data_IF_780351164822
#
_entry.id   IF_780351164822
#
_cell.length_a   1.000
_cell.length_b   1.000
_cell.length_c   1.000
_cell.angle_alpha   90.00
_cell.angle_beta   90.00
_cell.angle_gamma   90.00
#
_symmetry.space_group_name_H-M   'P 1'
#
loop_
_entity.id
_entity.type
_entity.pdbx_description
1 polymer ?
#
# COMPACT_ATOMS: atom_id res chain seq x y z
N UNK A 1 9.22 26.67 -12.36
CA UNK A 1 7.92 26.09 -11.84
C UNK A 1 8.09 24.75 -13.23
N UNK A 2 8.52 23.26 -12.19
CA UNK A 2 8.43 22.32 -13.14
C UNK A 2 7.12 21.52 -11.97
N UNK A 3 5.93 21.32 -12.68
CA UNK A 3 5.00 20.01 -12.36
C UNK A 3 5.84 18.90 -13.30
N UNK A 4 6.89 18.42 -12.68
CA UNK A 4 6.99 16.99 -13.24
C UNK A 4 6.08 15.63 -12.90
N UNK A 5 5.38 15.00 -13.81
CA UNK A 5 4.14 14.23 -13.50
C UNK A 5 3.96 13.19 -12.45
N UNK A 6 3.26 13.99 -12.09
CA UNK A 6 3.22 13.33 -9.66
C UNK A 6 1.78 12.68 -10.24
N UNK A 7 1.41 12.29 -11.36
CA UNK A 7 0.28 11.63 -11.75
C UNK A 7 0.29 10.03 -10.84
N UNK A 8 -0.63 10.02 -10.10
CA UNK A 8 -1.13 8.94 -9.41
C UNK A 8 -1.66 8.37 -9.76
N UNK A 9 -1.71 7.28 -10.71
CA UNK A 9 -2.76 5.66 -11.18
C UNK A 9 -2.80 4.64 -10.64
N UNK A 10 -4.17 4.30 -11.25
CA UNK A 10 -4.42 2.97 -10.35
C UNK A 10 -4.05 1.72 -11.13
N UNK A 11 -3.70 0.24 -10.88
CA UNK A 11 -3.45 -0.56 -11.71
C UNK A 11 -4.16 -0.71 -12.70
N UNK A 12 -5.23 -0.40 -12.76
CA UNK A 12 -6.37 -0.68 -13.66
C UNK A 12 -5.88 0.15 -14.91
N UNK A 13 -5.31 1.66 -14.49
CA UNK A 13 -4.70 2.63 -15.63
C UNK A 13 -3.57 1.99 -16.06
N UNK A 14 -3.00 1.24 -15.66
CA UNK A 14 -1.86 0.44 -16.01
C UNK A 14 -2.42 -0.48 -17.18
N UNK A 15 -2.91 -1.15 -16.73
CA UNK A 15 -3.21 -2.49 -17.28
C UNK A 15 -4.24 -2.35 -18.58
N UNK A 16 -5.29 -1.25 -18.75
CA UNK A 16 -6.14 -0.76 -19.62
C UNK A 16 -7.60 -1.43 -18.71
N UNK A 17 -8.84 -2.03 -20.05
CA UNK A 17 -9.96 -2.45 -19.87
C UNK A 17 -9.81 -3.98 -19.50
N UNK A 18 -8.77 -4.31 -19.66
CA UNK A 18 -8.72 -5.72 -18.57
C UNK A 18 -7.67 -5.92 -17.76
N UNK A 19 -7.94 -5.57 -16.48
CA UNK A 19 -7.26 -5.89 -14.99
C UNK A 19 -7.49 -6.67 -14.21
N UNK A 20 -7.24 -7.99 -14.50
CA UNK A 20 -7.14 -9.29 -13.62
C UNK A 20 -6.29 -8.86 -12.66
N UNK A 21 -5.42 -8.35 -12.51
CA UNK A 21 -4.22 -7.96 -11.51
C UNK A 21 -4.70 -6.96 -10.38
N UNK A 22 -5.80 -5.73 -10.49
CA UNK A 22 -6.31 -5.22 -10.22
C UNK A 22 -7.23 -5.96 -8.79
N UNK A 23 -8.18 -6.90 -9.59
CA UNK A 23 -9.05 -7.61 -8.43
C UNK A 23 -8.22 -8.44 -7.50
N UNK A 24 -6.79 -8.72 -7.70
CA UNK A 24 -6.06 -9.58 -7.17
C UNK A 24 -6.00 -9.24 -5.68
N UNK A 25 -5.08 -7.36 -5.87
CA UNK A 25 -4.68 -6.44 -5.03
C UNK A 25 -6.01 -6.18 -4.04
N UNK A 26 -7.29 -5.83 -4.69
CA UNK A 26 -7.74 -5.52 -3.92
C UNK A 26 -8.52 -6.60 -3.25
N UNK A 27 -8.55 -7.78 -3.11
CA UNK A 27 -8.73 -9.69 -2.33
C UNK A 27 -7.59 -9.15 -1.33
N UNK A 28 -6.42 -9.37 -2.44
CA UNK A 28 -5.41 -9.02 -0.88
C UNK A 28 -5.32 -7.61 -0.09
N UNK A 29 -5.67 -6.52 -0.16
CA UNK A 29 -5.69 -5.43 0.33
C UNK A 29 -7.31 -5.56 1.61
N UNK A 30 -8.56 -6.12 1.07
CA UNK A 30 -9.47 -6.00 1.56
C UNK A 30 -9.12 -7.20 2.82
N UNK A 31 -8.30 -8.43 2.61
CA UNK A 31 -7.89 -9.29 3.38
C UNK A 31 -7.02 -9.10 4.81
N UNK A 32 -6.17 -7.82 4.48
CA UNK A 32 -5.41 -7.54 5.85
C UNK A 32 -5.60 -6.01 6.08
N UNK A 33 -6.20 -5.83 5.52
CA UNK A 33 -6.55 -3.56 5.82
C UNK A 33 -7.06 -3.17 7.38
N UNK A 34 -7.72 -4.19 7.63
CA UNK A 34 -7.75 -4.01 9.23
C UNK A 34 -7.04 -4.30 10.32
N UNK A 35 -5.90 -5.12 9.59
CA UNK A 35 -4.59 -5.31 10.56
C UNK A 35 -3.73 -4.08 10.52
N UNK A 36 -3.99 -3.14 9.58
CA UNK A 36 -2.85 -2.01 9.51
C UNK A 36 -3.48 -0.73 10.35
N UNK A 37 -4.70 -1.14 11.01
CA UNK A 37 -5.50 -0.55 12.22
C UNK A 37 -4.17 -0.15 13.57
N UNK A 38 -3.80 -1.46 13.55
CA UNK A 38 -2.83 -1.56 14.63
C UNK A 38 -1.30 -1.29 14.18
N UNK A 39 -1.11 -0.15 13.36
CA UNK A 39 0.76 0.66 13.01
C UNK A 39 0.92 0.68 14.16
N UNK A 40 1.71 0.73 14.54
CA UNK A 40 1.91 1.39 15.81
C UNK A 40 3.01 2.60 15.71
N UNK A 41 3.80 2.71 14.56
CA UNK A 41 4.36 3.93 13.99
C UNK A 41 4.63 3.65 12.45
N UNK A 42 4.09 4.73 11.82
CA UNK A 42 3.47 4.98 10.51
C UNK A 42 5.42 4.76 9.96
N UNK A 43 6.32 5.79 10.55
CA UNK A 43 7.50 6.18 10.42
C UNK A 43 8.63 4.95 10.02
N UNK A 44 8.47 4.10 11.45
CA UNK A 44 9.10 2.78 11.56
C UNK A 44 8.27 2.04 10.76
N UNK A 45 7.31 2.32 10.32
CA UNK A 45 6.57 0.77 8.98
C UNK A 45 7.17 1.17 7.39
N UNK A 46 7.09 2.30 7.34
CA UNK A 46 7.60 3.13 6.38
C UNK A 46 9.24 2.76 6.11
N UNK A 47 10.53 2.92 6.99
CA UNK A 47 11.58 2.51 7.04
C UNK A 47 11.72 1.06 7.17
N UNK A 48 11.33 0.00 7.62
CA UNK A 48 11.19 -1.20 7.82
C UNK A 48 10.63 -1.92 6.65
N UNK A 49 10.06 -1.50 5.26
CA UNK A 49 9.57 -1.49 4.24
C UNK A 49 10.71 -0.92 3.06
N UNK A 50 11.49 -0.06 3.98
CA UNK A 50 12.54 0.74 2.82
C UNK A 50 11.15 1.58 1.62
N UNK A 51 10.69 1.98 2.53
CA UNK A 51 9.91 3.03 2.07
C UNK A 51 10.12 5.20 2.78
N UNK A 52 9.22 5.79 1.97
CA UNK A 52 9.03 7.00 2.83
C UNK A 52 7.42 7.45 3.60
N UNK A 53 7.38 8.14 4.13
CA UNK A 53 6.38 8.40 4.64
C UNK A 53 5.96 10.12 3.57
N UNK A 54 4.55 9.89 3.49
CA UNK A 54 4.25 11.06 2.28
C UNK A 54 2.85 12.00 3.17
N UNK A 55 3.16 12.92 2.41
CA UNK A 55 1.71 13.57 3.12
C UNK A 55 1.50 14.00 1.22
N UNK A 56 -0.31 13.41 1.16
CA UNK A 56 -1.00 13.54 -0.56
C UNK A 56 -1.85 14.71 -0.96
N UNK A 57 -2.41 14.46 0.86
CA UNK A 57 -3.18 15.87 1.07
C UNK A 57 -4.64 15.59 0.69
N UNK A 58 -5.22 14.00 0.74
CA UNK A 58 -6.54 13.32 0.71
C UNK A 58 -7.22 13.26 1.94
N UNK A 59 -6.63 13.55 3.00
CA UNK A 59 -7.45 14.00 4.11
C UNK A 59 -6.56 12.17 4.52
N UNK A 60 -5.50 11.23 4.36
CA UNK A 60 -5.33 10.27 4.73
C UNK A 60 -4.79 10.80 5.96
N UNK A 61 -4.81 9.41 7.13
CA UNK A 61 -4.48 9.44 8.13
C UNK A 61 -2.80 9.14 7.78
N UNK A 62 -2.39 8.48 6.94
CA UNK A 62 -1.25 8.69 6.19
C UNK A 62 -0.71 7.45 4.88
N UNK A 63 0.19 7.80 4.71
CA UNK A 63 0.68 7.58 3.27
C UNK A 63 2.08 6.92 3.43
N UNK A 64 2.51 5.45 2.78
CA UNK A 64 3.96 5.63 2.42
C UNK A 64 4.06 5.21 1.04
N UNK A 65 5.20 5.79 0.37
CA UNK A 65 6.07 5.39 -0.73
C UNK A 65 6.95 4.74 -0.76
N UNK A 66 6.95 3.11 -1.55
CA UNK A 66 8.01 2.70 -1.87
C UNK A 66 8.41 2.50 -3.34
N UNK A 67 9.62 2.87 -3.50
CA UNK A 67 10.34 2.73 -4.74
C UNK A 67 10.52 0.74 -4.90
N UNK A 68 9.89 0.31 -6.06
CA UNK A 68 9.78 -1.42 -6.02
C UNK A 68 10.60 -1.19 -7.46
N UNK A 69 10.84 -0.49 -8.46
CA UNK A 69 12.03 -0.62 -9.85
C UNK A 69 12.34 0.78 -10.25
N UNK A 70 13.60 1.09 -10.11
CA UNK A 70 13.93 2.29 -10.13
C UNK A 70 12.98 3.54 -10.96
N UNK A 71 12.80 4.25 -10.48
CA UNK A 71 11.44 5.24 -11.14
C UNK A 71 10.46 4.88 -11.22
N UNK A 72 10.04 3.60 -10.14
CA UNK A 72 8.32 3.52 -10.00
C UNK A 72 8.28 3.58 -8.72
N UNK A 73 7.25 4.20 -8.10
CA UNK A 73 6.72 3.94 -7.00
C UNK A 73 5.61 3.11 -6.34
N UNK A 74 5.22 2.46 -5.59
CA UNK A 74 3.69 2.22 -5.03
C UNK A 74 3.78 3.01 -4.35
N UNK A 75 2.35 3.28 -3.78
CA UNK A 75 2.14 4.39 -2.79
C UNK A 75 0.90 3.24 -2.03
N UNK A 76 0.99 3.37 -0.76
CA UNK A 76 0.20 2.70 0.50
C UNK A 76 -0.39 4.07 0.91
N UNK A 77 -2.31 4.15 0.57
CA UNK A 77 -2.77 5.31 1.13
C UNK A 77 -4.09 4.64 2.27
N UNK A 78 -4.04 4.67 3.72
CA UNK A 78 -4.64 4.26 4.77
C UNK A 78 -5.31 5.27 5.44
N UNK A 79 -6.62 5.18 5.50
CA UNK A 79 -7.83 5.36 6.24
C UNK A 79 -8.49 4.52 7.47
N UNK A 80 -8.27 5.17 8.75
CA UNK A 80 -8.33 4.18 10.00
C UNK A 80 -10.11 4.09 9.51
N UNK A 81 -10.92 3.10 10.44
CA UNK A 81 -11.93 3.23 10.41
C UNK A 81 -12.33 3.96 11.44
N UNK A 82 -13.87 4.78 10.92
CA UNK A 82 -14.38 6.36 11.67
C UNK A 82 -15.99 5.17 12.12
N UNK A 83 -16.96 5.98 12.43
CA UNK A 83 -18.19 5.70 12.70
C UNK A 83 -19.43 5.48 12.33
N UNK A 84 -18.77 5.70 10.45
CA UNK A 84 -19.40 5.51 9.35
C UNK A 84 -18.64 4.91 8.54
N UNK A 85 -17.60 4.50 8.56
CA UNK A 85 -16.57 3.35 7.01
C UNK A 85 -15.88 3.02 7.69
N UNK A 86 -15.28 1.81 6.95
CA UNK A 86 -14.58 0.45 7.45
C UNK A 86 -13.22 1.19 7.23
N UNK A 87 -12.18 0.43 8.07
CA UNK A 87 -10.67 0.99 7.68
C UNK A 87 -10.50 0.93 6.10
N UNK A 88 -9.34 1.66 5.50
CA UNK A 88 -9.68 1.39 3.67
C UNK A 88 -7.94 1.74 3.65
N UNK A 89 -7.51 0.83 2.53
CA UNK A 89 -6.14 0.93 2.13
C UNK A 89 -6.32 0.99 0.70
N UNK A 90 -6.21 2.03 -0.29
CA UNK A 90 -6.10 2.68 -1.01
C UNK A 90 -4.52 2.33 -1.64
N UNK A 91 -4.27 1.76 -3.48
CA UNK A 91 -3.17 1.88 -3.42
C UNK A 91 -2.79 2.23 -5.00
N UNK A 92 -1.92 2.96 -4.87
CA UNK A 92 -1.68 3.77 -6.20
C UNK A 92 -0.13 3.61 -6.88
N UNK A 93 0.40 4.05 -7.86
CA UNK A 93 1.39 4.43 -8.90
C UNK A 93 1.90 5.39 -9.12
N UNK A 94 3.09 5.65 -9.28
CA UNK A 94 3.47 6.59 -9.80
C UNK A 94 4.84 6.58 -10.14
N UNK A 95 5.44 7.14 -11.12
CA UNK A 95 6.87 7.03 -12.29
C UNK A 95 6.56 7.00 -13.39
N UNK A 96 7.69 7.59 -14.14
CA UNK A 96 7.61 8.07 -15.81
C UNK A 96 8.09 6.36 -16.27
N UNK A 97 8.57 4.99 -16.06
CA UNK A 97 8.65 3.92 -16.28
C UNK A 97 7.68 3.17 -15.60
N UNK A 98 6.78 3.42 -15.59
CA UNK A 98 5.62 2.49 -14.62
C UNK A 98 5.00 1.26 -15.85
N UNK A 99 5.01 2.26 -17.21
CA UNK A 99 4.79 1.51 -18.26
C UNK A 99 5.82 0.39 -18.50
N UNK A 100 6.81 0.05 -18.32
CA UNK A 100 7.84 -1.12 -18.52
C UNK A 100 7.68 -1.94 -17.43
N UNK A 101 6.68 -1.97 -16.67
CA UNK A 101 6.54 -3.32 -15.72
C UNK A 101 4.76 -3.45 -16.35
N UNK A 102 4.74 -5.06 -16.09
CA UNK A 102 3.82 -5.51 -16.12
C UNK A 102 2.72 -5.50 -14.88
N UNK A 103 1.65 -5.59 -15.10
CA UNK A 103 0.92 -5.40 -13.71
C UNK A 103 0.34 -6.51 -13.17
N UNK A 104 0.85 -8.03 -13.20
CA UNK A 104 0.97 -9.17 -12.52
C UNK A 104 2.43 -8.62 -11.76
N UNK A 105 3.56 -7.89 -12.01
CA UNK A 105 4.90 -7.54 -11.54
C UNK A 105 4.28 -6.46 -10.32
N UNK A 106 3.65 -5.55 -10.98
CA UNK A 106 2.83 -4.72 -9.95
C UNK A 106 1.90 -4.94 -9.00
N UNK A 107 1.52 -5.93 -9.02
CA UNK A 107 0.56 -6.84 -8.10
C UNK A 107 1.45 -7.65 -7.11
N UNK A 108 2.23 -8.36 -7.61
CA UNK A 108 3.54 -9.05 -6.99
C UNK A 108 3.73 -7.98 -6.10
N UNK A 109 4.21 -6.95 -6.52
CA UNK A 109 5.05 -5.71 -5.17
C UNK A 109 4.22 -5.64 -4.39
N UNK A 110 2.82 -5.08 -4.48
CA UNK A 110 1.74 -4.61 -3.39
C UNK A 110 1.73 -5.74 -2.78
N UNK A 111 1.45 -6.75 -2.94
CA UNK A 111 1.10 -7.91 -1.97
C UNK A 111 2.48 -8.28 -1.33
N UNK A 112 3.34 -8.55 -1.63
CA UNK A 112 4.83 -8.73 -0.81
C UNK A 112 5.01 -8.12 0.30
N UNK A 113 4.98 -6.20 0.02
CA UNK A 113 4.99 -5.59 0.54
C UNK A 113 3.69 -5.56 1.81
N UNK A 114 2.53 -5.48 1.42
CA UNK A 114 1.37 -5.85 2.34
C UNK A 114 1.46 -6.57 3.54
N UNK A 115 2.30 -7.91 2.70
CA UNK A 115 2.97 -9.41 3.97
C UNK A 115 4.58 -8.28 5.12
N UNK A 116 5.07 -7.65 4.58
CA UNK A 116 5.83 -7.16 5.15
C UNK A 116 5.49 -6.24 6.08
N UNK A 117 4.18 -5.34 5.97
CA UNK A 117 3.31 -4.48 6.53
C UNK A 117 2.64 -5.41 7.75
N UNK A 118 2.14 -6.20 7.43
CA UNK A 118 1.64 -7.40 8.79
C UNK A 118 2.61 -8.19 9.56
N UNK A 119 3.60 -8.11 8.90
CA UNK A 119 4.61 -8.81 9.76
C UNK A 119 5.29 -7.61 10.45
N UNK A 120 5.49 -6.24 10.58
CA UNK A 120 5.75 -5.23 11.12
C UNK A 120 5.09 -4.72 12.33
N UNK A 121 3.23 -5.38 11.93
CA UNK A 121 2.27 -4.84 12.92
C UNK A 121 2.59 -6.28 14.15
N UNK A 122 2.81 -7.21 13.34
CA UNK A 122 2.88 -8.37 14.82
C UNK A 122 4.27 -7.49 15.68
N UNK A 123 5.59 -7.45 14.64
CA UNK A 123 6.62 -7.50 15.56
C UNK A 123 6.46 -6.15 16.10
N UNK A 124 6.07 -4.95 15.95
CA UNK A 124 5.66 -3.58 16.83
C UNK A 124 4.40 -3.94 17.98
N UNK A 125 3.48 -5.05 18.15
CA UNK A 125 2.82 -5.40 19.16
C UNK A 125 2.75 -6.65 19.64
N UNK A 126 3.84 -6.69 20.73
CA UNK A 126 3.93 -7.60 21.64
C UNK A 126 2.85 -8.13 22.48
N UNK A 127 2.10 -9.20 22.76
CA UNK A 127 1.31 -9.39 23.86
C UNK A 127 -0.26 -9.16 23.12
N UNK A 128 0.05 -8.25 22.19
CA UNK A 128 -1.65 -8.10 21.45
C UNK A 128 -2.04 -9.18 20.94
N UNK A 129 -3.40 -9.33 21.44
CA UNK A 129 -4.53 -9.78 20.07
C UNK A 129 -4.80 -9.37 18.85
N UNK A 130 -4.23 -10.35 17.72
CA UNK A 130 -4.31 -9.12 15.99
C UNK A 130 -4.95 -9.83 15.39
N UNK A 131 -5.29 -8.98 14.80
CA UNK A 131 -6.06 -10.30 13.40
C UNK A 131 -5.48 -11.58 13.19
N UNK A 132 -6.08 -12.43 12.84
CA UNK A 132 -5.27 -13.46 12.45
C UNK A 132 -4.64 -13.70 10.77
N UNK A 133 -4.85 -12.58 10.14
CA UNK A 133 -4.27 -12.45 9.00
C UNK A 133 -2.60 -12.26 9.48
N UNK A 134 -2.44 -11.32 10.41
CA UNK A 134 -1.23 -11.10 10.53
C UNK A 134 -0.06 -12.55 11.30
N UNK A 135 -0.50 -13.68 11.58
CA UNK A 135 -0.29 -14.87 11.90
C UNK A 135 0.37 -15.60 10.85
N UNK A 136 -0.60 -15.14 9.13
CA UNK A 136 -0.41 -16.22 8.21
C UNK A 136 0.58 -15.73 6.99
N UNK A 137 1.32 -14.74 7.36
CA UNK A 137 2.19 -14.15 6.85
C UNK A 137 3.96 -14.46 6.52
#
# INVERSE_FOLDING_TARGET
>A
MELKDDKLVSLHQVEGVVSPHQRQVEGAVNARKEALEYVADVSKLAEFIGGKVESLGFGEDWAISKEVFPGVQVLFIFNHADEEFPSNLKVLFRGDRIKLMKGEDLAGFVILYLSHMLRYVRESNPGRKLPEVCYRV
#
